data_IF_604582034496
#
_entry.id   IF_604582034496
#
_cell.length_a   1.000
_cell.length_b   1.000
_cell.length_c   1.000
_cell.angle_alpha   90.00
_cell.angle_beta   90.00
_cell.angle_gamma   90.00
#
_symmetry.space_group_name_H-M   'P 1'
#
loop_
_entity.id
_entity.type
_entity.pdbx_description
1 polymer ?
#
# COMPACT_ATOMS: atom_id res chain seq x y z
N UNK A 1 7.00 11.94 0.44
CA UNK A 1 7.01 13.51 1.74
C UNK A 1 8.15 14.27 1.42
N UNK A 2 8.34 15.56 1.52
CA UNK A 2 9.81 15.85 1.92
C UNK A 2 10.43 16.49 2.66
N UNK A 3 11.75 15.48 3.60
CA UNK A 3 12.04 15.53 4.53
C UNK A 3 12.53 16.96 4.75
N UNK A 4 12.51 17.54 5.94
CA UNK A 4 13.00 18.96 6.72
C UNK A 4 14.66 18.87 7.03
N UNK A 5 14.81 17.35 7.11
CA UNK A 5 16.07 16.84 7.57
C UNK A 5 16.68 15.90 7.10
N UNK A 6 17.81 15.82 6.34
CA UNK A 6 18.17 14.16 5.71
C UNK A 6 18.79 13.82 6.85
N UNK A 7 18.52 12.47 7.17
CA UNK A 7 18.88 11.30 8.01
C UNK A 7 21.05 11.09 8.08
N UNK A 8 21.68 10.91 8.79
CA UNK A 8 22.53 10.86 8.96
C UNK A 8 23.24 9.73 7.81
N UNK A 9 22.01 8.44 8.05
CA UNK A 9 22.47 7.26 7.48
C UNK A 9 21.79 7.18 5.95
N UNK A 10 21.18 8.69 5.61
CA UNK A 10 20.36 8.42 4.06
C UNK A 10 21.02 7.87 2.92
N UNK A 11 22.44 7.67 3.59
CA UNK A 11 23.22 6.92 1.99
C UNK A 11 23.44 5.60 2.60
N UNK A 12 23.28 4.82 3.42
CA UNK A 12 23.67 3.84 3.82
C UNK A 12 22.35 2.76 3.77
N UNK A 13 21.31 3.66 4.35
CA UNK A 13 19.78 2.56 4.75
C UNK A 13 18.96 2.04 3.18
N UNK A 14 19.48 1.33 2.93
CA UNK A 14 18.09 0.77 1.66
C UNK A 14 16.80 1.06 2.03
N UNK A 15 16.14 1.06 1.49
CA UNK A 15 14.51 1.26 1.46
C UNK A 15 13.84 -0.14 0.83
N UNK A 16 13.16 -1.16 1.64
CA UNK A 16 12.34 -2.61 1.24
C UNK A 16 11.85 -2.40 0.11
N UNK A 17 11.53 -2.90 -0.37
CA UNK A 17 10.19 -2.77 -1.97
C UNK A 17 9.46 -3.98 -1.04
N UNK A 18 8.12 -3.74 -1.76
CA UNK A 18 7.08 -4.89 -0.93
C UNK A 18 6.38 -4.79 -2.38
N UNK A 19 5.33 -5.58 -2.80
CA UNK A 19 4.25 -6.24 -3.04
C UNK A 19 3.34 -6.20 -2.56
N UNK A 20 1.55 -5.14 -2.70
CA UNK A 20 0.85 -5.24 -2.37
C UNK A 20 -0.27 -6.27 -2.42
N UNK A 21 -1.01 -6.92 -1.94
CA UNK A 21 -1.90 -7.76 -2.07
C UNK A 21 -3.31 -7.64 -0.83
N UNK A 22 -4.30 -7.84 -1.92
CA UNK A 22 -5.60 -7.24 -1.60
C UNK A 22 -6.87 -8.73 -1.29
N UNK A 23 -7.46 -8.67 -0.47
CA UNK A 23 -8.39 -9.96 0.03
C UNK A 23 -9.52 -9.07 -0.76
N UNK A 24 -9.92 -9.20 -1.87
CA UNK A 24 -11.73 -8.68 -2.31
C UNK A 24 -12.62 -8.96 -1.52
N UNK A 25 -12.86 -10.32 -1.46
CA UNK A 25 -13.68 -10.37 -0.57
C UNK A 25 -14.09 -10.03 0.71
N UNK A 26 -13.03 -9.49 1.55
CA UNK A 26 -12.83 -8.64 3.05
C UNK A 26 -13.19 -7.55 2.86
N UNK A 27 -12.57 -6.81 1.64
CA UNK A 27 -12.55 -5.43 1.35
C UNK A 27 -14.28 -4.64 1.43
N UNK A 28 -14.20 -3.66 1.72
CA UNK A 28 -15.61 -2.73 1.86
C UNK A 28 -15.28 -1.19 1.05
N UNK A 29 -14.20 -0.85 0.56
CA UNK A 29 -14.17 0.18 -0.34
C UNK A 29 -14.14 1.30 0.70
N UNK A 30 -13.54 1.70 1.70
CA UNK A 30 -13.48 2.70 2.24
C UNK A 30 -12.60 3.40 2.05
N UNK A 31 -11.69 3.28 1.44
CA UNK A 31 -10.71 4.38 0.87
C UNK A 31 -9.57 4.25 1.86
N UNK A 32 -9.13 4.01 2.94
CA UNK A 32 -8.40 4.32 4.07
C UNK A 32 -7.02 3.80 3.32
N UNK A 33 -6.90 2.87 3.14
CA UNK A 33 -5.08 2.49 2.73
C UNK A 33 -5.01 3.20 0.87
N UNK A 34 -5.71 4.17 0.70
CA UNK A 34 -5.16 4.84 -0.66
C UNK A 34 -4.73 6.36 -0.23
N UNK A 35 -6.08 6.26 0.79
CA UNK A 35 -5.42 7.58 1.13
C UNK A 35 -4.59 7.54 2.23
N UNK A 36 -4.02 7.07 2.70
CA UNK A 36 -3.21 7.29 3.98
C UNK A 36 -1.63 6.78 3.58
N UNK A 37 -2.08 6.28 2.49
CA UNK A 37 -0.39 5.38 1.50
C UNK A 37 0.73 6.98 0.93
N UNK A 38 1.82 6.60 1.66
CA UNK A 38 2.72 7.75 2.01
C UNK A 38 3.43 7.73 0.77
N UNK A 39 3.59 6.71 -0.25
CA UNK A 39 3.99 6.95 -1.44
C UNK A 39 3.06 6.60 -2.79
N UNK A 40 1.49 6.58 -2.68
CA UNK A 40 0.51 6.73 -2.95
C UNK A 40 0.28 5.94 -4.15
N UNK A 41 0.53 4.65 -3.88
CA UNK A 41 1.01 3.05 -4.53
C UNK A 41 -0.85 3.09 -5.05
N UNK A 42 -1.41 3.12 -4.33
CA UNK A 42 -2.80 2.77 -4.63
C UNK A 42 -4.09 3.62 -5.23
N UNK A 43 -5.07 2.93 -6.29
CA UNK A 43 -6.61 3.63 -5.90
C UNK A 43 -7.30 3.13 -5.97
N UNK A 44 -8.27 3.65 -6.64
CA UNK A 44 -9.35 2.51 -6.59
C UNK A 44 -9.48 2.00 -7.83
N UNK A 45 -10.01 0.81 -7.77
CA UNK A 45 -10.01 -0.19 -8.93
C UNK A 45 -11.44 0.61 -10.00
N UNK A 46 -11.41 0.38 -11.13
CA UNK A 46 -12.67 0.24 -11.61
C UNK A 46 -14.02 -0.68 -12.03
N UNK A 47 -13.26 -2.19 -10.65
CA UNK A 47 -13.86 -3.40 -11.14
C UNK A 47 -14.88 -3.71 -9.94
N UNK A 48 -15.57 -4.07 -9.51
CA UNK A 48 -16.56 -4.13 -8.56
C UNK A 48 -15.95 -5.81 -7.72
N UNK A 49 -16.15 -6.07 -6.78
CA UNK A 49 -16.18 -7.29 -6.23
C UNK A 49 -17.25 -7.63 -6.00
N UNK A 50 -17.22 -8.79 -5.12
CA UNK A 50 -18.46 -9.65 -5.10
C UNK A 50 -19.83 -9.19 -3.98
N UNK A 51 -19.30 -8.28 -3.58
CA UNK A 51 -19.65 -7.35 -2.73
C UNK A 51 -20.39 -5.66 -2.91
N UNK A 52 -20.13 -5.46 -4.20
CA UNK A 52 -20.19 -4.02 -5.05
C UNK A 52 -19.85 -3.05 -4.57
N UNK A 53 -18.25 -3.50 -3.87
CA UNK A 53 -17.45 -2.33 -3.62
C UNK A 53 -16.24 -1.98 -4.87
N UNK A 54 -15.77 -1.12 -5.00
CA UNK A 54 -14.70 -0.72 -5.31
C UNK A 54 -13.61 -1.42 -4.35
N UNK A 55 -12.76 -2.34 -4.47
CA UNK A 55 -11.43 -2.79 -4.20
C UNK A 55 -10.28 -1.56 -4.55
N UNK A 56 -9.76 -1.41 -3.59
CA UNK A 56 -7.99 -0.73 -4.09
C UNK A 56 -7.44 -1.51 -5.35
N UNK A 57 -6.29 -1.09 -5.95
CA UNK A 57 -5.65 -1.92 -6.77
C UNK A 57 -4.20 -1.15 -6.88
N UNK A 58 -3.02 -1.70 -6.91
CA UNK A 58 -1.95 -0.88 -6.85
C UNK A 58 -1.57 -0.19 -8.35
N UNK A 59 -1.44 0.82 -8.33
CA UNK A 59 -0.93 1.60 -9.98
C UNK A 59 0.56 1.58 -10.10
N UNK A 60 1.66 1.65 -8.79
CA UNK A 60 2.69 1.82 -9.28
C UNK A 60 3.66 1.04 -7.78
N UNK A 61 3.43 -0.68 -8.24
CA UNK A 61 3.76 -1.63 -7.11
C UNK A 61 5.18 -1.61 -6.81
N UNK A 62 6.09 -1.39 -7.65
CA UNK A 62 7.61 -0.48 -7.78
C UNK A 62 8.18 0.49 -6.57
N UNK A 63 6.76 1.57 -6.35
CA UNK A 63 6.97 2.41 -5.41
C UNK A 63 7.03 1.68 -4.32
N UNK A 64 6.36 0.88 -4.14
CA UNK A 64 5.80 0.87 -2.47
C UNK A 64 6.74 0.12 -1.47
N UNK A 65 7.13 0.34 -0.43
CA UNK A 65 8.37 0.69 0.55
C UNK A 65 8.20 -1.05 1.80
N UNK A 66 7.24 -1.21 1.69
CA UNK A 66 6.96 -2.01 2.25
C UNK A 66 6.65 -2.14 3.97
N UNK A 67 5.72 -0.65 3.94
CA UNK A 67 5.77 0.14 4.91
C UNK A 67 4.88 -0.58 5.90
N UNK A 68 3.90 -1.64 5.65
CA UNK A 68 2.57 -2.08 6.24
C UNK A 68 1.66 -1.25 6.59
N UNK A 69 1.61 -0.15 6.52
CA UNK A 69 0.46 0.96 7.38
C UNK A 69 -0.74 0.61 6.78
N UNK A 70 -0.95 -0.10 5.16
CA UNK A 70 -2.12 -0.21 4.72
C UNK A 70 -2.95 -1.71 4.98
N UNK A 71 -2.18 -2.29 6.06
CA UNK A 71 -2.22 -3.40 6.66
C UNK A 71 -2.87 -2.51 8.28
N UNK A 72 -2.34 -2.09 9.45
CA UNK A 72 -2.64 -1.30 10.07
C UNK A 72 -4.27 -0.57 10.61
N UNK A 73 -3.88 0.20 8.90
CA UNK A 73 -5.39 1.16 8.84
C UNK A 73 -6.50 0.72 8.26
N UNK A 74 -6.30 -0.84 7.70
CA UNK A 74 -7.58 -1.66 7.32
C UNK A 74 -8.31 -2.26 8.22
N UNK A 75 -10.05 -1.53 8.18
CA UNK A 75 -10.44 -2.08 9.20
C UNK A 75 -11.17 -3.31 9.43
N UNK A 76 -10.80 -4.16 8.24
CA UNK A 76 -11.21 -5.01 7.47
C UNK A 76 -9.84 -5.98 6.99
N UNK A 77 -9.12 -5.58 7.80
CA UNK A 77 -7.86 -6.70 7.39
C UNK A 77 -7.89 -7.33 5.95
N UNK A 78 -8.35 -5.92 4.79
CA UNK A 78 -8.42 -7.17 3.57
C UNK A 78 -7.29 -6.34 2.54
N UNK A 79 -6.10 -6.01 3.47
CA UNK A 79 -5.31 -5.87 2.41
C UNK A 79 -3.92 -5.93 2.79
N UNK A 80 -2.22 -6.12 2.59
CA UNK A 80 -1.60 -6.98 2.87
C UNK A 80 -0.55 -6.46 1.98
N UNK A 81 1.06 -6.18 2.25
CA UNK A 81 2.09 -5.97 1.74
C UNK A 81 3.01 -7.26 2.27
N UNK A 82 3.70 -8.03 1.13
CA UNK A 82 4.85 -8.66 1.32
C UNK A 82 5.91 -8.11 1.06
N UNK A 83 7.25 -7.84 1.05
CA UNK A 83 8.59 -7.71 0.60
C UNK A 83 8.68 -8.73 -0.50
N UNK A 84 9.34 -7.78 -1.46
CA UNK A 84 9.75 -8.11 -2.75
C UNK A 84 11.14 -8.84 -2.48
N UNK A 85 11.36 -9.92 -2.74
CA UNK A 85 12.72 -10.66 -3.19
C UNK A 85 13.13 -10.43 -3.80
N UNK A 86 12.73 -10.29 -5.04
CA UNK A 86 13.17 -9.96 -6.67
C UNK A 86 13.97 -8.86 -7.17
N UNK A 87 13.89 -7.70 -5.96
CA UNK A 87 14.01 -6.33 -6.56
C UNK A 87 15.61 -5.71 -6.06
#
# INVERSE_FOLDING_TARGET
MKLWRIPLDSQTVQTPKGIVHILEDRCKGCGYCIEFCPKKVLQFSNRFNKKGYHPPEAMNEGDCVNCHFCEIICPEFAIYSMEDTRA
#
